data_IF_267455243286
#
_entry.id   IF_267455243286
#
_cell.length_a   1.000
_cell.length_b   1.000
_cell.length_c   1.000
_cell.angle_alpha   90.00
_cell.angle_beta   90.00
_cell.angle_gamma   90.00
#
_symmetry.space_group_name_H-M   'P 1'
#
loop_
_entity.id
_entity.type
_entity.pdbx_description
1 polymer ?
#
# COMPACT_ATOMS: atom_id res chain seq x y z
N UNK A 1 9.55 -12.01 0.05
CA UNK A 1 9.68 -10.21 0.22
C UNK A 1 9.94 -9.88 -1.27
N UNK A 2 8.80 -9.17 -2.25
CA UNK A 2 9.10 -8.25 -3.17
C UNK A 2 9.52 -7.27 -3.56
N UNK A 3 10.87 -6.56 -3.54
CA UNK A 3 11.25 -5.25 -3.31
C UNK A 3 12.85 -5.48 -4.48
N UNK A 4 12.37 -3.72 -5.34
CA UNK A 4 14.12 -3.41 -5.45
C UNK A 4 15.05 -2.42 -4.71
N UNK A 5 14.43 -2.09 -3.39
CA UNK A 5 14.81 -1.07 -2.28
C UNK A 5 15.81 -1.97 -1.58
N UNK A 6 16.96 -1.16 -1.89
CA UNK A 6 18.20 -1.80 -1.24
C UNK A 6 18.34 -2.27 0.50
N UNK A 7 17.44 -1.26 1.20
CA UNK A 7 17.26 -1.20 2.54
C UNK A 7 16.57 -2.51 2.94
N UNK A 8 15.03 -2.45 2.12
CA UNK A 8 14.57 -3.42 2.22
C UNK A 8 15.00 -4.72 1.87
N UNK A 9 15.79 -5.42 0.48
CA UNK A 9 16.36 -6.56 0.19
C UNK A 9 17.54 -6.93 1.43
N UNK A 10 17.99 -5.90 2.08
CA UNK A 10 18.91 -6.17 3.75
C UNK A 10 18.23 -6.59 4.75
N UNK A 11 17.18 -5.94 4.94
CA UNK A 11 16.03 -6.33 5.98
C UNK A 11 15.69 -7.84 6.11
N UNK A 12 15.66 -8.63 4.48
CA UNK A 12 15.00 -9.44 4.27
C UNK A 12 15.84 -10.53 4.26
N UNK A 13 17.14 -10.01 3.77
CA UNK A 13 18.49 -11.11 4.00
C UNK A 13 18.71 -11.64 5.61
N UNK A 14 18.79 -10.90 6.39
CA UNK A 14 18.84 -10.56 8.09
C UNK A 14 17.49 -11.03 8.66
N UNK A 15 16.15 -10.86 8.17
CA UNK A 15 15.27 -12.09 8.74
C UNK A 15 15.08 -13.11 7.94
N UNK A 16 16.33 -13.78 6.99
CA UNK A 16 16.09 -15.27 6.27
C UNK A 16 14.50 -14.97 5.61
N UNK A 17 14.51 -14.21 5.27
CA UNK A 17 12.89 -14.15 4.34
C UNK A 17 13.21 -14.27 2.83
N UNK A 18 13.24 -14.89 1.81
CA UNK A 18 12.89 -14.93 0.18
C UNK A 18 13.27 -13.93 -0.12
N UNK A 19 13.89 -13.12 -1.59
CA UNK A 19 13.99 -12.23 -1.58
C UNK A 19 13.73 -12.12 -3.05
N UNK A 20 12.90 -11.51 -3.69
CA UNK A 20 12.53 -11.36 -5.09
C UNK A 20 12.49 -10.13 -6.01
N UNK A 21 12.98 -9.76 -6.67
CA UNK A 21 12.38 -8.24 -7.62
C UNK A 21 11.00 -8.32 -7.31
N UNK A 22 10.67 -6.67 -7.31
CA UNK A 22 9.42 -6.50 -7.46
C UNK A 22 8.77 -6.18 -8.61
N UNK A 23 7.47 -7.14 -8.75
CA UNK A 23 6.57 -7.28 -9.65
C UNK A 23 6.44 -5.60 -10.10
N UNK A 24 5.92 -5.56 -11.87
CA UNK A 24 5.66 -4.65 -11.91
C UNK A 24 4.18 -4.15 -11.13
N UNK A 25 3.45 -4.72 -11.88
CA UNK A 25 1.70 -4.82 -11.02
C UNK A 25 1.31 -6.09 -10.45
N UNK A 26 -0.09 -6.14 -9.77
CA UNK A 26 -0.49 -7.24 -9.05
C UNK A 26 -0.49 -8.25 -9.91
N UNK A 27 -0.91 -7.71 -11.39
CA UNK A 27 -0.93 -9.15 -12.66
C UNK A 27 0.46 -9.86 -12.67
N UNK A 28 1.41 -9.32 -12.68
CA UNK A 28 2.80 -9.91 -12.50
C UNK A 28 3.21 -10.79 -10.89
N UNK A 29 2.20 -10.70 -10.03
CA UNK A 29 2.77 -11.12 -9.05
C UNK A 29 2.20 -12.83 -9.23
N UNK A 30 3.67 -13.49 -8.53
CA UNK A 30 3.16 -15.01 -9.02
C UNK A 30 2.84 -15.63 -8.29
N UNK A 31 1.83 -16.55 -8.90
CA UNK A 31 1.14 -17.60 -8.04
C UNK A 31 1.53 -18.06 -6.61
N UNK A 32 2.55 -18.68 -6.74
CA UNK A 32 3.57 -19.28 -4.94
C UNK A 32 4.15 -17.74 -4.52
N UNK A 33 3.36 -16.43 -4.49
CA UNK A 33 4.05 -15.55 -3.63
C UNK A 33 4.00 -15.53 -2.06
N UNK A 34 3.44 -16.91 -1.97
CA UNK A 34 2.89 -17.00 -0.89
C UNK A 34 1.50 -16.97 -0.28
N UNK A 35 0.97 -17.31 0.76
CA UNK A 35 -0.47 -17.02 1.53
C UNK A 35 -0.54 -15.37 1.80
N UNK A 36 0.34 -14.55 2.14
CA UNK A 36 0.72 -12.89 2.79
C UNK A 36 2.17 -12.05 1.92
N UNK A 37 1.86 -12.25 0.64
CA UNK A 37 3.32 -11.49 0.03
C UNK A 37 2.98 -10.22 0.46
N UNK A 38 4.37 -10.12 1.07
CA UNK A 38 5.03 -8.33 1.30
C UNK A 38 5.90 -7.86 -0.43
N UNK A 39 5.06 -6.49 -0.96
CA UNK A 39 5.47 -5.88 -1.63
C UNK A 39 5.64 -4.44 -1.15
N UNK A 40 6.91 -3.82 -1.51
CA UNK A 40 7.63 -3.02 -0.97
C UNK A 40 7.37 -2.13 -2.50
N UNK A 41 6.86 -0.54 -2.24
CA UNK A 41 6.82 0.31 -3.35
C UNK A 41 7.08 1.60 -3.31
N UNK A 42 8.71 1.78 -3.35
CA UNK A 42 9.02 3.09 -3.44
C UNK A 42 9.41 3.87 -5.03
N UNK A 43 8.56 3.62 -5.37
CA UNK A 43 8.87 4.71 -6.70
C UNK A 43 8.10 6.11 -6.81
N UNK A 44 7.38 6.37 -5.31
CA UNK A 44 7.25 7.57 -5.05
C UNK A 44 8.62 8.44 -4.48
N UNK A 45 9.63 7.56 -4.02
CA UNK A 45 10.38 8.51 -3.50
C UNK A 45 11.57 9.30 -4.03
N UNK A 46 11.89 8.96 -4.96
CA UNK A 46 12.65 10.14 -6.28
C UNK A 46 11.78 11.11 -6.49
N UNK A 47 10.76 11.35 -6.75
CA UNK A 47 9.91 12.31 -7.20
C UNK A 47 9.84 13.32 -5.41
N UNK A 48 9.61 12.60 -4.13
CA UNK A 48 9.32 13.34 -2.97
C UNK A 48 10.79 13.91 -2.91
N UNK A 49 12.07 13.58 -2.97
CA UNK A 49 13.00 14.17 -2.36
C UNK A 49 13.65 15.26 -3.64
N UNK A 50 13.17 15.12 -4.72
CA UNK A 50 13.51 15.82 -5.59
C UNK A 50 12.16 17.44 -5.71
N UNK A 51 11.01 17.38 -5.18
CA UNK A 51 9.85 18.29 -4.54
C UNK A 51 9.29 18.08 -6.41
N UNK A 52 9.45 16.99 -7.33
CA UNK A 52 8.82 16.86 -8.16
C UNK A 52 7.45 16.53 -8.30
N UNK A 53 6.59 17.74 -8.20
CA UNK A 53 4.93 16.81 -8.05
C UNK A 53 4.27 16.54 -8.93
N UNK A 54 4.40 16.81 -10.57
CA UNK A 54 4.26 16.34 -11.58
C UNK A 54 4.77 14.61 -11.51
N UNK A 55 5.95 14.28 -11.62
CA UNK A 55 5.99 13.08 -11.22
C UNK A 55 5.68 12.09 -10.31
N UNK A 56 5.88 12.64 -9.05
CA UNK A 56 4.66 12.25 -8.21
C UNK A 56 3.66 12.11 -8.82
N UNK A 57 2.48 12.48 -9.36
CA UNK A 57 1.19 12.60 -9.65
C UNK A 57 1.16 11.27 -10.83
N UNK A 58 2.13 11.64 -11.47
CA UNK A 58 2.15 10.25 -12.65
C UNK A 58 2.50 8.99 -12.28
N UNK A 59 3.89 9.16 -11.61
CA UNK A 59 3.84 7.73 -10.32
C UNK A 59 3.32 7.30 -9.54
N UNK A 60 2.25 7.78 -9.26
CA UNK A 60 0.95 7.65 -7.78
C UNK A 60 0.04 7.44 -9.01
N UNK A 61 -0.38 7.66 -9.91
CA UNK A 61 -1.33 7.07 -10.89
C UNK A 61 -1.29 5.74 -11.85
N UNK A 62 0.51 5.68 -11.86
CA UNK A 62 1.07 4.21 -12.53
C UNK A 62 0.96 3.19 -11.01
N UNK A 63 0.80 3.79 -10.08
CA UNK A 63 0.96 2.61 -8.59
C UNK A 63 -0.47 2.66 -8.88
N UNK A 64 -1.79 3.58 -8.66
CA UNK A 64 -3.16 2.98 -8.65
C UNK A 64 -3.51 2.32 -9.76
N UNK A 65 -3.24 2.21 -11.19
CA UNK A 65 -3.97 2.01 -12.32
C UNK A 65 -3.25 0.21 -12.25
N UNK A 66 -1.88 -0.10 -11.69
CA UNK A 66 -1.24 -1.39 -11.34
C UNK A 66 -1.46 -2.32 -10.35
N UNK A 67 -1.33 -1.43 -9.20
CA UNK A 67 -1.65 -2.29 -7.83
C UNK A 67 -3.21 -1.44 -7.02
N UNK A 68 -3.50 -0.39 -6.94
CA UNK A 68 -4.72 -0.37 -5.78
C UNK A 68 -5.74 -0.47 -6.73
N UNK A 69 -5.94 -0.41 -8.04
CA UNK A 69 -7.09 -0.22 -8.63
C UNK A 69 -7.13 -2.11 -8.56
N UNK A 70 -6.40 -2.95 -8.92
CA UNK A 70 -6.96 -4.12 -9.34
C UNK A 70 -7.21 -4.88 -7.91
N UNK A 71 -6.18 -4.29 -7.17
CA UNK A 71 -6.39 -4.84 -5.39
C UNK A 71 -7.56 -4.88 -5.15
N UNK A 72 -8.47 -3.74 -5.15
CA UNK A 72 -9.70 -3.15 -5.10
C UNK A 72 -11.19 -4.01 -5.72
N UNK A 73 -10.88 -4.86 -7.15
CA UNK A 73 -11.55 -5.57 -7.89
C UNK A 73 -11.55 -7.01 -6.99
N UNK A 74 -10.15 -7.68 -6.66
CA UNK A 74 -10.02 -8.80 -6.42
C UNK A 74 -10.18 -8.94 -4.99
N UNK A 75 -10.49 -7.88 -3.77
CA UNK A 75 -11.26 -7.92 -3.12
C UNK A 75 -12.25 -8.98 -2.10
N UNK A 76 -12.40 -9.55 -1.80
CA UNK A 76 -13.35 -10.18 -1.43
C UNK A 76 -13.60 -11.42 -2.59
N UNK A 77 -12.81 -11.44 -3.25
CA UNK A 77 -12.87 -12.74 -4.04
C UNK A 77 -11.14 -13.57 -3.87
N UNK A 78 -10.26 -13.53 -4.74
CA UNK A 78 -8.88 -13.90 -4.43
C UNK A 78 -8.11 -13.04 -3.64
N UNK A 79 -8.46 -12.34 -3.19
CA UNK A 79 -7.55 -12.09 -2.12
C UNK A 79 -8.91 -11.67 -0.89
N UNK A 80 -8.48 -11.83 0.32
CA UNK A 80 -9.20 -11.28 1.69
C UNK A 80 -9.25 -10.20 2.41
N UNK A 81 -7.80 -9.88 2.65
CA UNK A 81 -7.27 -8.41 2.97
C UNK A 81 -6.33 -7.98 2.70
N UNK A 82 -6.20 -6.41 2.42
CA UNK A 82 -5.13 -5.63 2.10
C UNK A 82 -4.48 -5.34 3.50
N UNK A 83 -3.38 -5.04 3.71
CA UNK A 83 -2.48 -4.27 4.71
C UNK A 83 -1.71 -3.12 4.03
N UNK A 84 -1.92 -1.89 4.03
CA UNK A 84 -1.34 -1.03 3.25
C UNK A 84 -0.39 -0.32 4.87
N UNK A 85 1.09 0.03 4.28
CA UNK A 85 1.53 0.25 5.23
C UNK A 85 2.43 1.42 4.75
N UNK A 86 2.44 2.88 5.21
CA UNK A 86 3.08 4.05 4.77
C UNK A 86 3.75 4.60 5.95
N UNK A 87 5.53 3.78 5.82
CA UNK A 87 6.30 4.74 7.12
C UNK A 87 6.22 5.97 6.60
N UNK A 88 5.61 7.52 7.07
CA UNK A 88 6.11 8.67 6.48
C UNK A 88 6.87 9.21 7.71
N UNK A 89 7.56 10.60 7.86
CA UNK A 89 8.06 11.20 8.88
C UNK A 89 7.16 11.52 10.06
N UNK A 90 6.07 11.69 9.64
CA UNK A 90 4.84 11.91 11.19
C UNK A 90 4.55 10.21 11.80
N UNK A 91 5.22 9.57 11.64
CA UNK A 91 4.94 7.90 12.36
C UNK A 91 4.44 7.09 11.13
N UNK A 92 3.94 5.93 11.34
CA UNK A 92 3.75 4.76 10.29
C UNK A 92 2.39 4.84 10.51
N UNK A 93 1.54 4.74 9.30
CA UNK A 93 0.21 4.93 8.41
C UNK A 93 -0.01 3.37 8.09
N UNK A 94 -0.93 2.57 9.21
CA UNK A 94 -1.77 1.45 8.78
C UNK A 94 -2.97 1.43 8.56
N UNK A 95 -3.34 0.59 7.50
CA UNK A 95 -4.69 0.64 7.51
C UNK A 95 -4.72 -0.90 6.60
N UNK A 96 -6.13 -1.49 6.91
CA UNK A 96 -6.50 -3.00 6.89
C UNK A 96 -7.66 -2.94 6.09
N UNK A 97 -7.76 -3.29 4.68
CA UNK A 97 -9.15 -3.09 4.39
C UNK A 97 -9.51 -4.69 3.99
N UNK A 98 -10.75 -4.94 3.75
CA UNK A 98 -11.48 -6.59 3.64
C UNK A 98 -12.53 -6.30 3.08
N UNK A 99 -13.25 -7.41 1.89
CA UNK A 99 -14.63 -7.35 1.46
C UNK A 99 -15.40 -6.01 1.85
N UNK A 100 -15.68 -6.07 3.16
CA UNK A 100 -16.97 -5.29 4.07
C UNK A 100 -16.34 -3.79 3.96
N UNK A 101 -14.83 -3.35 3.64
CA UNK A 101 -14.46 -1.79 3.70
C UNK A 101 -15.67 -1.37 2.41
N UNK A 102 -15.70 -2.05 1.42
CA UNK A 102 -16.11 -1.45 0.03
C UNK A 102 -17.03 -0.66 0.03
N UNK A 103 -17.87 -1.13 1.30
CA UNK A 103 -19.25 -0.36 1.86
C UNK A 103 -19.33 0.83 2.68
N UNK A 104 -17.78 1.11 3.70
CA UNK A 104 -17.59 1.98 4.32
C UNK A 104 -17.61 3.91 3.37
N UNK A 105 -17.17 3.84 2.13
CA UNK A 105 -17.70 4.99 1.39
C UNK A 105 -19.20 5.26 1.28
N UNK A 106 -20.02 4.22 1.82
CA UNK A 106 -21.31 4.22 1.68
C UNK A 106 -21.75 4.67 3.48
N UNK A 107 -20.86 4.89 4.31
CA UNK A 107 -21.07 5.40 5.66
C UNK A 107 -20.99 6.62 5.41
N UNK A 108 -21.90 7.28 5.97
CA UNK A 108 -22.25 8.97 5.93
C UNK A 108 -21.01 9.10 7.23
N UNK A 109 -20.17 9.80 6.45
CA UNK A 109 -18.90 10.78 7.44
C UNK A 109 -19.75 11.39 8.94
N UNK A 110 -18.95 10.78 10.01
CA UNK A 110 -19.55 11.44 11.51
C UNK A 110 -19.47 12.77 11.37
N UNK A 111 -20.32 13.94 11.77
CA UNK A 111 -20.44 15.24 11.47
C UNK A 111 -18.97 15.96 11.85
N UNK A 112 -17.85 16.99 11.08
CA UNK A 112 -16.88 17.60 12.06
C UNK A 112 -17.06 17.81 13.73
N UNK A 113 -18.31 18.33 13.49
CA UNK A 113 -18.66 18.91 15.45
C UNK A 113 -18.30 17.38 16.28
N UNK A 114 -18.49 15.85 15.84
CA UNK A 114 -18.63 14.72 16.57
C UNK A 114 -16.92 14.77 16.62
N UNK A 115 -16.35 14.87 15.26
CA UNK A 115 -14.76 14.30 15.48
C UNK A 115 -13.98 15.30 16.17
N UNK A 116 -14.43 17.19 16.21
CA UNK A 116 -13.76 18.32 16.80
C UNK A 116 -13.45 17.47 18.46
N UNK A 117 -15.10 17.27 19.14
CA UNK A 117 -15.01 16.92 20.39
C UNK A 117 -14.28 15.23 21.05
N UNK A 118 -14.07 14.18 19.84
CA UNK A 118 -13.48 12.98 20.02
C UNK A 118 -11.58 13.36 20.25
N UNK A 119 -11.60 14.57 19.70
CA UNK A 119 -9.57 14.55 19.31
C UNK A 119 -9.55 15.84 20.95
N UNK A 120 -10.55 16.47 21.50
CA UNK A 120 -10.01 17.24 21.89
C UNK A 120 -10.24 16.44 23.68
N UNK A 121 -10.17 15.31 24.09
CA UNK A 121 -10.01 14.54 24.55
C UNK A 121 -9.39 13.32 25.03
#
# INVERSE_FOLDING_TARGET
>A
MFTDNPLAAGLARAAGTALHSRPAGLADLPPDAGKRPLVVLDQLLPSVAHEDSEGWRGSFGQIDADWFAPLKKSLGNRVDRISLIAPTVYGELRYTLTAGDRWKLWKSGKPIAETAKELAR
#
